data_IF_051920588048
#
_entry.id   IF_051920588048
#
_cell.length_a   1.000
_cell.length_b   1.000
_cell.length_c   1.000
_cell.angle_alpha   90.00
_cell.angle_beta   90.00
_cell.angle_gamma   90.00
#
_symmetry.space_group_name_H-M   'P 1'
#
loop_
_entity.id
_entity.type
_entity.pdbx_description
1 polymer ?
#
# COMPACT_ATOMS: atom_id res chain seq x y z
N UNK A 1 -4.40 -1.19 -22.15
CA UNK A 1 -5.63 -0.95 -21.70
C UNK A 1 -6.16 -1.24 -20.45
N UNK A 2 -4.93 -2.74 -20.27
CA UNK A 2 -5.46 -2.92 -18.82
C UNK A 2 -5.37 -2.07 -17.33
N UNK A 3 -4.46 -1.31 -17.93
CA UNK A 3 -3.48 -0.55 -16.68
C UNK A 3 -4.49 1.09 -16.66
N UNK A 4 -4.92 1.49 -17.53
CA UNK A 4 -5.99 2.82 -18.05
C UNK A 4 -7.61 1.98 -16.93
N UNK A 5 -7.70 1.11 -16.84
CA UNK A 5 -9.07 0.19 -16.10
C UNK A 5 -8.32 0.53 -15.06
N UNK A 6 -7.70 -0.28 -14.48
CA UNK A 6 -7.07 0.07 -13.49
C UNK A 6 -7.02 1.02 -12.60
N UNK A 7 -6.16 2.03 -12.87
CA UNK A 7 -6.60 3.20 -12.87
C UNK A 7 -7.80 4.16 -12.84
N UNK A 8 -8.89 3.90 -13.63
CA UNK A 8 -9.77 4.55 -13.65
C UNK A 8 -10.52 3.85 -12.61
N UNK A 9 -10.90 2.60 -11.75
CA UNK A 9 -10.47 1.95 -10.68
C UNK A 9 -10.52 2.19 -9.22
N UNK A 10 -9.14 2.75 -9.33
CA UNK A 10 -8.86 3.33 -8.13
C UNK A 10 -9.29 4.79 -8.20
N UNK A 11 -9.61 5.25 -8.98
CA UNK A 11 -10.33 7.00 -9.25
C UNK A 11 -11.51 6.49 -8.66
N UNK A 12 -12.49 5.71 -8.69
CA UNK A 12 -13.96 5.37 -8.36
C UNK A 12 -14.08 4.75 -6.94
N UNK A 13 -12.97 3.96 -6.38
CA UNK A 13 -12.81 3.31 -5.27
C UNK A 13 -12.41 4.18 -4.38
N UNK A 14 -11.32 5.21 -4.53
CA UNK A 14 -10.88 6.63 -3.51
C UNK A 14 -11.85 7.61 -3.57
N UNK A 15 -12.43 7.85 -4.15
CA UNK A 15 -13.78 9.00 -4.75
C UNK A 15 -14.52 8.71 -3.70
N UNK A 16 -15.33 7.43 -3.75
CA UNK A 16 -16.34 6.86 -2.63
C UNK A 16 -15.64 6.13 -1.36
N UNK A 17 -14.99 6.00 -0.83
CA UNK A 17 -14.36 6.33 0.25
C UNK A 17 -14.01 6.99 1.01
N UNK A 18 -13.51 8.44 0.23
CA UNK A 18 -13.54 9.88 0.44
C UNK A 18 -14.66 10.19 0.96
N UNK A 19 -15.83 9.92 -0.31
CA UNK A 19 -17.21 10.64 0.05
C UNK A 19 -18.11 9.95 1.63
N UNK A 20 -17.65 8.89 1.41
CA UNK A 20 -18.31 8.00 2.85
C UNK A 20 -17.70 8.31 4.01
N UNK A 21 -16.60 8.85 4.02
CA UNK A 21 -15.42 9.36 4.90
C UNK A 21 -14.41 7.81 5.96
N UNK A 22 -14.62 7.25 4.86
CA UNK A 22 -13.76 5.79 5.34
C UNK A 22 -12.47 6.16 5.35
N UNK A 23 -11.96 5.88 6.40
CA UNK A 23 -10.26 5.96 6.74
C UNK A 23 -9.33 5.31 6.07
N UNK A 24 -8.60 5.24 5.10
CA UNK A 24 -7.77 4.29 4.49
C UNK A 24 -6.72 5.40 3.79
N UNK A 25 -6.03 4.54 3.28
CA UNK A 25 -4.76 4.72 2.24
C UNK A 25 -4.18 3.48 1.55
N UNK A 26 -3.66 3.75 0.27
CA UNK A 26 -2.87 3.15 -0.55
C UNK A 26 -2.05 2.62 -0.27
N UNK A 27 -1.61 1.38 -0.64
CA UNK A 27 -0.35 0.74 0.04
C UNK A 27 0.13 -0.12 -1.61
N UNK A 28 1.09 -0.84 -1.61
CA UNK A 28 1.41 -1.82 -2.76
C UNK A 28 1.85 -0.82 -3.70
N UNK A 29 2.27 -1.71 -4.86
CA UNK A 29 2.75 -1.35 -5.93
C UNK A 29 2.30 0.15 -6.54
N UNK A 30 0.77 0.66 -6.18
CA UNK A 30 0.63 2.01 -6.89
C UNK A 30 1.10 2.51 -5.88
N UNK A 31 1.31 2.76 -4.75
CA UNK A 31 2.04 3.86 -3.70
C UNK A 31 3.34 3.70 -4.15
N UNK A 32 3.75 2.71 -4.83
CA UNK A 32 5.58 2.92 -4.86
C UNK A 32 5.49 3.59 -6.15
N UNK A 33 4.28 3.68 -7.17
CA UNK A 33 4.37 4.79 -8.28
C UNK A 33 4.65 6.20 -7.67
N UNK A 34 3.83 6.46 -7.05
CA UNK A 34 3.65 7.62 -6.53
C UNK A 34 4.97 8.19 -5.37
N UNK A 35 5.68 7.12 -5.47
CA UNK A 35 7.49 8.02 -5.22
C UNK A 35 8.28 8.33 -6.41
N UNK A 36 7.38 7.94 -7.44
CA UNK A 36 8.29 7.91 -9.00
C UNK A 36 9.13 7.00 -9.30
N UNK A 37 8.83 5.57 -8.55
CA UNK A 37 9.21 4.35 -8.73
C UNK A 37 8.03 3.43 -9.14
N UNK A 38 8.19 2.97 -10.66
CA UNK A 38 6.66 2.15 -11.13
C UNK A 38 7.38 1.29 -11.58
N UNK A 39 6.68 -0.11 -10.85
CA UNK A 39 6.75 -1.17 -11.71
C UNK A 39 4.87 -2.13 -12.24
N UNK A 40 5.08 -2.34 -12.77
CA UNK A 40 3.20 -3.48 -13.19
C UNK A 40 2.79 -3.53 -12.16
N UNK A 41 1.72 -3.47 -11.86
CA UNK A 41 0.76 -4.12 -11.17
C UNK A 41 -0.41 -4.66 -11.72
N UNK A 42 -1.45 -5.17 -11.46
CA UNK A 42 -2.54 -5.91 -11.71
C UNK A 42 -3.73 -6.09 -10.52
N UNK A 43 -3.20 -5.20 -9.32
CA UNK A 43 -3.92 -5.06 -8.29
C UNK A 43 -3.89 -3.79 -7.85
N UNK A 44 -4.96 -3.33 -7.09
CA UNK A 44 -4.98 -2.11 -6.36
C UNK A 44 -4.65 -2.61 -4.96
N UNK A 45 -4.00 -2.24 -3.91
CA UNK A 45 -4.09 -2.72 -2.65
C UNK A 45 -4.31 -1.56 -1.84
N UNK A 46 -5.31 -1.27 -0.71
CA UNK A 46 -5.50 -0.92 0.16
C UNK A 46 -5.38 -0.65 1.93
N UNK A 47 -4.97 -0.31 2.33
CA UNK A 47 -5.30 -0.27 3.93
C UNK A 47 -6.21 0.57 4.35
N UNK A 48 -7.44 0.12 5.34
CA UNK A 48 -8.27 0.33 5.63
C UNK A 48 -9.08 0.08 7.06
N UNK A 49 -9.24 1.38 8.45
CA UNK A 49 -9.39 1.43 9.32
C UNK A 49 -10.52 0.13 9.39
N UNK A 50 -9.97 -1.01 10.09
CA UNK A 50 -10.82 -1.99 10.32
C UNK A 50 -11.88 -1.99 10.56
N UNK A 51 -12.34 -0.77 11.78
CA UNK A 51 -13.88 -0.54 12.37
C UNK A 51 -14.79 -0.04 10.78
N UNK A 52 -14.02 0.02 10.09
CA UNK A 52 -14.72 0.55 8.63
C UNK A 52 -14.63 -0.61 7.23
N UNK A 53 -14.57 -1.54 8.05
CA UNK A 53 -14.42 -2.62 7.17
C UNK A 53 -15.74 -3.42 6.55
N UNK A 54 -16.60 -3.15 6.99
CA UNK A 54 -17.88 -3.56 6.14
C UNK A 54 -18.24 -2.84 5.29
N UNK A 55 -18.45 -1.09 5.85
CA UNK A 55 -18.67 -0.21 4.86
C UNK A 55 -18.01 -0.34 3.47
N UNK A 56 -16.49 -0.55 3.46
CA UNK A 56 -15.66 -0.93 2.48
C UNK A 56 -15.86 -2.00 1.87
N UNK A 57 -16.43 -2.87 2.19
CA UNK A 57 -16.58 -4.37 1.26
C UNK A 57 -18.14 -4.10 0.90
N UNK A 58 -19.06 -3.21 1.23
CA UNK A 58 -20.07 -2.48 0.43
C UNK A 58 -20.06 -1.82 -0.75
N UNK A 59 -18.61 -0.63 -0.16
CA UNK A 59 -18.81 -0.11 -1.69
C UNK A 59 -17.82 -0.78 -3.26
N UNK A 60 -16.72 -1.95 -2.44
CA UNK A 60 -16.06 -2.85 -3.65
C UNK A 60 -17.50 -3.50 -4.16
N UNK A 61 -18.27 -3.88 -3.45
CA UNK A 61 -19.37 -4.95 -4.10
C UNK A 61 -20.29 -4.23 -5.15
N UNK A 62 -20.39 -3.42 -4.37
CA UNK A 62 -21.52 -2.35 -4.89
C UNK A 62 -21.00 -1.61 -6.32
N UNK A 63 -19.53 -2.18 -7.00
CA UNK A 63 -18.55 -1.26 -7.46
C UNK A 63 -18.60 -2.48 -8.57
N UNK A 64 -18.79 -3.77 -8.62
CA UNK A 64 -19.29 -4.59 -9.25
C UNK A 64 -17.94 -5.55 -8.77
N UNK A 65 -17.09 -5.65 -8.23
CA UNK A 65 -16.34 -7.10 -7.33
C UNK A 65 -17.32 -7.47 -6.56
N UNK A 66 -16.95 -8.97 -6.49
CA UNK A 66 -17.07 -10.22 -6.03
C UNK A 66 -15.66 -11.09 -4.64
N UNK A 67 -16.15 -10.43 -3.44
CA UNK A 67 -15.09 -11.25 -2.09
C UNK A 67 -14.67 -12.32 -2.34
N UNK A 68 -13.95 -12.89 -2.60
CA UNK A 68 -13.67 -14.32 -2.82
C UNK A 68 -12.51 -14.67 -1.43
N UNK A 69 -12.20 -13.82 -0.83
CA UNK A 69 -11.50 -14.42 0.83
C UNK A 69 -11.15 -13.29 1.09
N UNK A 70 -12.09 -13.30 2.65
CA UNK A 70 -12.02 -12.36 3.91
C UNK A 70 -11.94 -13.17 4.89
N UNK A 71 -10.93 -12.45 5.55
CA UNK A 71 -10.56 -12.60 6.84
C UNK A 71 -10.34 -11.52 7.97
N UNK A 72 -10.09 -11.61 9.79
CA UNK A 72 -10.10 -10.26 10.20
C UNK A 72 -8.77 -9.25 9.85
N UNK A 73 -7.77 -9.53 8.82
CA UNK A 73 -6.82 -9.26 8.58
C UNK A 73 -6.97 -8.61 7.62
N UNK A 74 -7.88 -9.24 6.59
CA UNK A 74 -7.43 -8.77 4.71
C UNK A 74 -8.67 -9.20 3.95
N UNK A 75 -9.07 -8.77 3.16
CA UNK A 75 -10.43 -9.25 2.29
C UNK A 75 -9.51 -9.33 0.85
N UNK A 76 -10.00 -10.18 0.14
CA UNK A 76 -9.39 -9.72 -1.46
C UNK A 76 -10.71 -10.08 -1.94
N UNK A 77 -10.65 -9.26 -3.42
CA UNK A 77 -11.78 -9.56 -4.47
C UNK A 77 -10.96 -9.12 -5.62
N UNK A 78 -11.91 -10.34 -6.59
CA UNK A 78 -11.81 -10.06 -8.10
C UNK A 78 -13.30 -9.40 -8.57
N UNK A 79 -12.79 -8.70 -10.13
CA UNK A 79 -13.69 -7.75 -11.15
C UNK A 79 -14.67 -9.32 -11.68
N UNK A 80 -15.88 -9.57 -11.80
CA UNK A 80 -16.86 -9.83 -12.23
C UNK A 80 -16.27 -10.58 -13.62
N UNK A 81 -15.77 -9.88 -14.43
CA UNK A 81 -15.34 -10.53 -15.88
C UNK A 81 -13.39 -10.03 -16.12
N UNK A 82 -12.70 -10.06 -15.26
CA UNK A 82 -11.31 -9.73 -14.80
C UNK A 82 -11.04 -8.56 -15.57
N UNK A 83 -12.00 -7.50 -15.72
CA UNK A 83 -11.75 -6.26 -16.69
C UNK A 83 -11.39 -4.99 -15.33
N UNK A 84 -11.42 -4.73 -14.45
CA UNK A 84 -10.77 -3.96 -13.35
C UNK A 84 -9.97 -4.67 -12.43
N UNK A 85 -8.89 -5.60 -12.84
CA UNK A 85 -8.12 -5.63 -12.36
C UNK A 85 -8.18 -6.30 -10.32
N UNK A 86 -7.69 -7.10 -10.04
CA UNK A 86 -8.05 -7.19 -8.30
C UNK A 86 -7.69 -6.07 -7.01
N UNK A 87 -8.73 -6.12 -6.06
CA UNK A 87 -8.70 -5.05 -4.88
C UNK A 87 -8.22 -6.37 -3.81
N UNK A 88 -6.63 -5.98 -3.42
CA UNK A 88 -6.75 -6.18 -1.84
C UNK A 88 -6.93 -5.05 -0.74
N UNK A 89 -7.19 -5.74 0.23
CA UNK A 89 -7.94 -5.03 1.31
C UNK A 89 -7.15 -5.42 2.66
N UNK A 90 -6.22 -4.43 3.07
CA UNK A 90 -6.25 -4.72 4.61
C UNK A 90 -6.48 -4.08 5.47
N UNK A 91 -6.87 -4.75 6.55
CA UNK A 91 -7.86 -4.17 7.86
C UNK A 91 -6.46 -3.57 8.80
N UNK A 92 -6.59 -2.14 8.55
CA UNK A 92 -5.68 -1.91 10.01
C UNK A 92 -6.35 -1.83 11.57
N UNK A 93 -6.27 -2.88 12.25
CA UNK A 93 -7.01 -3.26 13.74
C UNK A 93 -6.11 -2.55 14.73
N UNK A 94 -4.55 -2.27 14.70
CA UNK A 94 -4.03 -1.80 15.42
C UNK A 94 -3.48 -0.15 15.44
N UNK A 95 -3.20 0.32 16.87
CA UNK A 95 -3.04 1.67 16.86
C UNK A 95 -1.45 2.48 15.61
N UNK A 96 -0.70 1.47 15.21
CA UNK A 96 -0.28 1.37 14.52
C UNK A 96 -0.72 1.32 12.77
N UNK A 97 -1.29 0.52 13.00
CA UNK A 97 -1.64 0.79 11.34
C UNK A 97 -2.65 1.99 11.35
N UNK A 98 -3.81 2.04 12.02
CA UNK A 98 -4.50 3.22 12.04
C UNK A 98 -3.56 4.39 12.48
N UNK A 99 -2.38 4.61 12.98
CA UNK A 99 -1.01 6.00 12.90
C UNK A 99 -1.05 5.95 10.91
N UNK A 100 -0.82 4.87 10.69
CA UNK A 100 -0.36 4.81 9.06
C UNK A 100 -1.18 5.45 8.06
N UNK A 101 -2.74 5.24 8.96
CA UNK A 101 -3.48 5.78 7.47
C UNK A 101 -3.70 7.34 7.91
N UNK A 102 -3.87 7.79 9.07
CA UNK A 102 -3.42 9.19 9.45
C UNK A 102 -2.48 10.27 8.88
N UNK A 103 -1.17 9.69 8.91
CA UNK A 103 0.43 10.14 8.24
C UNK A 103 -0.19 9.98 7.10
N UNK A 104 -0.75 9.14 6.05
CA UNK A 104 -0.88 9.02 4.51
C UNK A 104 -1.17 10.57 3.88
N UNK A 105 -0.84 10.86 3.27
CA UNK A 105 -0.24 11.36 1.93
C UNK A 105 -1.73 11.60 1.07
N UNK A 106 -2.60 13.04 1.59
CA UNK A 106 -3.95 13.18 0.26
C UNK A 106 -2.90 13.48 -0.85
N UNK A 107 -3.19 12.86 -1.87
CA UNK A 107 -2.32 13.76 -3.46
C UNK A 107 -3.64 13.86 -4.26
N UNK A 108 -3.56 14.57 -4.92
CA UNK A 108 -4.19 14.84 -6.42
C UNK A 108 -3.44 14.24 -7.40
N UNK A 109 -3.47 13.68 -8.07
CA UNK A 109 -2.90 12.87 -9.82
C UNK A 109 -4.01 12.82 -10.63
N UNK A 110 -3.66 13.31 -11.85
CA UNK A 110 -4.42 14.12 -12.96
C UNK A 110 -4.91 12.87 -13.80
N UNK A 111 -4.73 11.44 -13.76
CA UNK A 111 -5.67 10.41 -14.05
C UNK A 111 -6.61 9.48 -12.33
N UNK A 112 -5.84 10.10 -11.90
CA UNK A 112 -6.24 9.28 -9.90
C UNK A 112 -7.54 10.06 -9.74
N UNK A 113 -6.93 11.28 -9.55
CA UNK A 113 -7.90 12.41 -8.21
C UNK A 113 -7.26 12.56 -7.23
N UNK A 114 -7.71 12.15 -6.21
CA UNK A 114 -7.18 12.65 -4.78
C UNK A 114 -7.24 11.23 -4.15
N UNK A 115 -5.85 11.17 -3.55
CA UNK A 115 -6.03 9.68 -3.61
C UNK A 115 -4.98 9.74 -1.64
N UNK A 116 -5.11 9.44 -0.61
CA UNK A 116 -4.07 9.08 0.33
C UNK A 116 -3.03 7.69 0.11
N UNK A 117 -2.01 8.86 0.01
CA UNK A 117 -1.05 7.08 -0.24
C UNK A 117 -0.03 7.35 1.11
N UNK A 118 -0.07 6.13 1.46
CA UNK A 118 1.04 5.72 2.65
C UNK A 118 2.28 6.27 2.43
N UNK A 119 3.03 6.80 3.50
CA UNK A 119 4.12 7.39 3.78
C UNK A 119 5.25 6.36 3.54
N UNK A 120 6.00 6.84 2.77
CA UNK A 120 7.71 5.91 2.54
C UNK A 120 8.20 5.40 3.39
N UNK A 121 7.98 5.84 4.58
CA UNK A 121 8.98 4.56 5.90
C UNK A 121 7.92 3.46 5.79
N UNK A 122 6.32 4.25 5.95
CA UNK A 122 5.12 3.13 6.24
C UNK A 122 5.14 1.87 5.44
N UNK A 123 5.79 2.28 4.39
CA UNK A 123 5.66 1.29 3.10
C UNK A 123 6.49 0.19 3.17
N UNK A 124 7.61 0.61 3.60
CA UNK A 124 9.04 -0.09 4.24
C UNK A 124 8.56 -1.12 4.87
N UNK A 125 7.84 -0.87 6.59
CA UNK A 125 7.43 -1.67 7.58
C UNK A 125 6.12 -2.24 7.41
N UNK A 126 5.37 -2.14 6.10
CA UNK A 126 4.06 -2.67 5.75
C UNK A 126 5.11 -4.07 4.65
N UNK A 127 5.70 -3.93 3.88
CA UNK A 127 6.80 -4.99 3.20
C UNK A 127 7.51 -5.94 4.14
N UNK A 128 8.10 -5.30 5.34
CA UNK A 128 9.02 -6.21 6.36
C UNK A 128 8.04 -7.24 7.45
N UNK A 129 6.62 -6.69 7.61
CA UNK A 129 5.45 -7.22 8.19
C UNK A 129 5.23 -8.27 7.12
N UNK A 130 4.83 -7.98 5.68
CA UNK A 130 4.13 -9.39 4.70
C UNK A 130 5.15 -10.27 4.74
N UNK A 131 6.63 -10.12 4.58
CA UNK A 131 7.91 -10.98 4.80
C UNK A 131 7.80 -11.95 5.88
N UNK A 132 7.41 -11.17 7.20
CA UNK A 132 7.27 -11.80 8.63
C UNK A 132 6.27 -12.56 8.82
N UNK A 133 4.59 -12.29 7.93
CA UNK A 133 3.85 -13.06 7.93
C UNK A 133 3.43 -14.41 7.18
N UNK A 134 4.17 -13.96 5.87
CA UNK A 134 4.53 -14.97 4.76
C UNK A 134 6.01 -14.97 4.31
N UNK A 135 6.89 -16.13 4.37
CA UNK A 135 8.02 -16.30 3.94
C UNK A 135 7.91 -16.32 2.92
N UNK A 136 7.26 -16.48 1.97
CA UNK A 136 7.25 -16.90 0.27
C UNK A 136 6.91 -15.47 -0.12
N UNK A 137 6.63 -14.72 0.50
CA UNK A 137 6.74 -13.20 0.12
C UNK A 137 8.25 -12.42 0.06
N UNK A 138 8.87 -13.18 0.61
CA UNK A 138 10.53 -12.87 0.49
C UNK A 138 10.64 -12.18 -0.68
N UNK A 139 10.82 -12.77 -1.81
CA UNK A 139 11.56 -12.75 -3.37
C UNK A 139 10.59 -11.13 -3.73
N UNK A 140 9.77 -11.25 -3.64
CA UNK A 140 8.62 -10.44 -4.08
C UNK A 140 8.76 -8.81 -3.52
N UNK A 141 8.83 -9.10 -2.32
CA UNK A 141 8.68 -7.76 -0.95
C UNK A 141 10.12 -7.50 -0.87
N UNK A 142 11.19 -8.48 -0.52
CA UNK A 142 12.79 -8.05 -0.79
C UNK A 142 13.04 -7.27 -2.09
N UNK A 143 12.39 -7.19 -3.46
CA UNK A 143 12.81 -6.72 -4.03
C UNK A 143 12.16 -5.69 -4.37
N UNK A 144 10.64 -5.08 -4.08
CA UNK A 144 10.12 -3.84 -3.66
C UNK A 144 10.99 -2.89 -2.85
N UNK A 145 11.70 -3.72 -1.81
CA UNK A 145 12.12 -3.04 -1.00
C UNK A 145 13.82 -2.30 -1.44
N UNK A 146 14.18 -3.15 -2.34
CA UNK A 146 15.24 -3.28 -3.62
C UNK A 146 15.18 -1.85 -4.08
N UNK A 147 14.18 -1.91 -5.06
CA UNK A 147 14.18 -0.79 -5.99
C UNK A 147 13.99 0.65 -5.30
N UNK A 148 12.95 0.74 -3.99
CA UNK A 148 12.93 1.73 -3.20
C UNK A 148 13.70 2.25 -3.24
N UNK A 149 14.70 1.59 -2.47
CA UNK A 149 16.09 2.10 -2.59
C UNK A 149 17.16 2.58 -3.25
N UNK A 150 16.98 1.90 -3.97
CA UNK A 150 17.63 2.35 -5.10
C UNK A 150 17.40 3.92 -5.77
N UNK A 151 16.22 3.82 -6.26
CA UNK A 151 15.42 4.52 -6.87
C UNK A 151 15.23 6.36 -5.85
N UNK A 152 15.09 5.61 -4.05
CA UNK A 152 15.11 6.73 -3.54
C UNK A 152 16.89 7.19 -3.62
N UNK A 153 17.96 6.64 -3.97
CA UNK A 153 18.98 7.36 -3.55
C UNK A 153 19.70 7.78 -5.04
N UNK A 154 18.94 7.57 -6.16
CA UNK A 154 19.04 7.96 -6.99
C UNK A 154 18.26 9.23 -7.56
N UNK A 155 16.73 9.15 -6.82
CA UNK A 155 16.04 10.05 -7.41
C UNK A 155 15.68 11.19 -6.32
N UNK A 156 15.60 10.61 -5.17
CA UNK A 156 15.42 11.20 -3.90
C UNK A 156 13.42 10.79 -4.42
N UNK A 157 13.09 11.54 -3.45
CA UNK A 157 11.03 11.37 -2.93
C UNK A 157 10.75 12.65 -3.01
N UNK A 158 9.46 12.72 -3.78
CA UNK A 158 8.72 14.29 -3.90
C UNK A 158 8.78 15.01 -1.91
N UNK A 159 8.84 15.92 -1.84
CA UNK A 159 9.15 16.61 -0.68
C UNK A 159 7.17 16.47 -0.15
N UNK A 160 6.70 16.24 -1.03
CA UNK A 160 5.41 15.74 -0.19
C UNK A 160 4.86 14.92 0.53
N UNK A 161 5.98 14.10 0.50
CA UNK A 161 6.17 12.92 1.73
C UNK A 161 7.77 13.20 2.66
N UNK A 162 6.84 12.64 3.44
CA UNK A 162 8.20 12.34 5.46
C UNK A 162 9.58 12.29 4.23
N UNK A 163 10.41 12.42 5.07
CA UNK A 163 11.69 11.96 4.97
C UNK A 163 11.65 10.61 5.99
N UNK A 164 12.66 9.93 5.28
CA UNK A 164 12.69 8.21 5.35
C UNK A 164 13.13 8.43 7.24
N UNK A 165 12.53 7.98 8.16
CA UNK A 165 12.70 7.47 9.32
C UNK A 165 12.92 6.22 9.57
N UNK A 166 14.24 6.33 9.34
CA UNK A 166 15.55 5.10 9.68
C UNK A 166 15.50 4.35 11.34
N UNK A 167 15.29 4.92 12.10
CA UNK A 167 14.90 4.58 13.37
C UNK A 167 13.42 3.81 12.91
N UNK A 168 12.52 4.23 13.08
CA UNK A 168 11.15 3.69 12.80
C UNK A 168 11.33 2.37 11.88
N UNK A 169 12.26 2.61 11.01
CA UNK A 169 12.56 1.18 10.19
C UNK A 169 12.96 0.42 10.95
N UNK A 170 14.36 0.58 11.35
CA UNK A 170 15.24 -0.64 12.03
C UNK A 170 14.43 -0.70 13.64
N UNK A 171 13.57 0.12 14.19
CA UNK A 171 12.26 -0.49 15.38
C UNK A 171 11.25 -1.72 15.20
N UNK A 172 10.93 -1.62 14.05
CA UNK A 172 9.96 -2.43 13.26
C UNK A 172 10.43 -3.60 12.71
N UNK A 173 12.07 -3.98 11.67
CA UNK A 173 12.36 -4.15 11.09
C UNK A 173 13.00 -5.41 12.78
N UNK A 174 13.37 -5.43 13.53
CA UNK A 174 13.58 -5.82 14.93
C UNK A 174 13.05 -6.58 15.34
N UNK A 175 11.23 -5.66 15.19
CA UNK A 175 10.86 -6.79 16.09
C UNK A 175 9.72 -7.83 15.44
N UNK A 176 10.06 -7.82 13.54
CA UNK A 176 9.78 -8.61 12.72
C UNK A 176 10.52 -9.54 12.03
N UNK A 177 12.15 -9.58 12.93
CA UNK A 177 13.23 -10.40 12.58
C UNK A 177 13.54 -10.30 11.39
N UNK A 178 13.14 -8.97 10.79
CA UNK A 178 14.28 -8.65 9.98
C UNK A 178 15.44 -7.83 9.62
N UNK A 179 16.05 -7.71 10.47
CA UNK A 179 16.91 -6.79 10.57
C UNK A 179 17.91 -6.81 9.84
N UNK A 180 18.49 -8.00 9.35
CA UNK A 180 19.40 -8.28 8.31
C UNK A 180 18.90 -8.12 7.06
N UNK A 181 17.81 -7.81 6.82
CA UNK A 181 16.95 -7.30 5.41
C UNK A 181 17.38 -6.25 5.31
N UNK A 182 16.82 -5.24 6.00
CA UNK A 182 16.98 -3.80 6.46
C UNK A 182 18.21 -3.61 6.21
N UNK A 183 19.70 -3.96 6.84
CA UNK A 183 20.76 -3.34 7.14
C UNK A 183 21.22 -3.77 5.78
N UNK A 184 21.15 -4.62 4.87
CA UNK A 184 21.44 -4.71 3.37
C UNK A 184 21.38 -3.58 2.66
N UNK A 185 20.31 -2.99 2.95
CA UNK A 185 19.38 -1.64 1.90
C UNK A 185 20.05 -0.70 2.67
N UNK A 186 19.82 -0.07 3.55
CA UNK A 186 19.83 0.38 4.29
C UNK A 186 21.38 1.45 4.65
N UNK A 187 22.54 0.34 4.59
CA UNK A 187 23.92 0.23 5.02
C UNK A 187 24.99 0.74 4.22
N UNK A 188 24.10 0.60 2.98
CA UNK A 188 25.23 1.36 2.15
C UNK A 188 25.17 3.23 1.32
N UNK A 189 24.84 3.26 2.79
CA UNK A 189 25.77 5.19 2.46
C UNK A 189 26.91 4.88 3.08
N UNK A 190 27.48 4.78 2.37
CA UNK A 190 29.09 5.63 1.97
C UNK A 190 29.07 6.64 0.80
#
# INVERSE_FOLDING_TARGET
MAQKKLTTMLSILSDRFIEKQIPFCLIGAFALGFYGLSRHTVDIDFMVDANYGDPALEILTGSGYTCFQKTELFAQFDSEYDVFGKVDMMFASTDAGREMIRRSVLLDAELIGRVPVVQPTDYIILKLLAIANDKERLPKDEFDISEFFKGYRTFGISEKFEKIDAKRIYRFAEKFGQTGLIQKYMATEK
#
